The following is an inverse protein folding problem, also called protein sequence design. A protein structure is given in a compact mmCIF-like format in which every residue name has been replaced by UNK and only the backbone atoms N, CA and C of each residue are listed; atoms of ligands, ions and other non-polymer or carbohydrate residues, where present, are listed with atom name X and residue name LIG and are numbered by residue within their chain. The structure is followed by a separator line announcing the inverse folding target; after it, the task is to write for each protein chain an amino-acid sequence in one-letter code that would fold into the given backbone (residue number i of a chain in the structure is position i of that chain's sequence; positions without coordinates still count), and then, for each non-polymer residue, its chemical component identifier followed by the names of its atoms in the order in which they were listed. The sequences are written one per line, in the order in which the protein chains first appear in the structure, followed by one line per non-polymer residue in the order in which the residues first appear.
data_IF_314793579945
#
_entry.id   IF_314793579945
#
_cell.length_a   1.000
_cell.length_b   1.000
_cell.length_c   1.000
_cell.angle_alpha   90.00
_cell.angle_beta   90.00
_cell.angle_gamma   90.00
#
_symmetry.space_group_name_H-M   'P 1'
#
loop_
_entity.id
_entity.type
_entity.pdbx_description
1 polymer ?
#
# COMPACT_ATOMS: atom_id res chain seq x y z
N UNK A 1 14.09 -8.02 -30.16
CA UNK A 1 13.02 -7.89 -28.93
C UNK A 1 12.38 -8.61 -29.08
N UNK A 2 12.21 -9.40 -27.98
CA UNK A 2 10.88 -10.44 -27.48
C UNK A 2 9.68 -10.17 -27.44
N UNK A 3 8.94 -11.16 -27.21
CA UNK A 3 7.58 -10.90 -27.27
C UNK A 3 7.70 -9.97 -25.44
N UNK A 4 8.55 -10.37 -24.42
CA UNK A 4 8.41 -9.82 -23.22
C UNK A 4 8.68 -8.28 -23.53
N UNK A 5 9.74 -8.10 -24.65
CA UNK A 5 9.51 -6.42 -24.30
C UNK A 5 8.59 -5.48 -25.24
N UNK A 6 8.00 -6.07 -26.17
CA UNK A 6 6.56 -5.90 -26.31
C UNK A 6 5.29 -5.32 -25.65
N UNK A 7 5.30 -6.44 -24.79
CA UNK A 7 4.47 -6.43 -23.77
C UNK A 7 4.97 -5.42 -22.76
N UNK A 8 6.14 -5.41 -22.79
CA UNK A 8 6.58 -4.27 -21.18
C UNK A 8 6.18 -3.23 -22.11
N UNK A 9 6.95 -2.67 -23.25
CA UNK A 9 6.69 -1.45 -23.75
C UNK A 9 5.36 -0.62 -23.95
N UNK A 10 4.54 -2.17 -23.97
CA UNK A 10 2.59 -2.02 -23.99
C UNK A 10 2.08 -1.18 -22.88
N UNK A 11 2.77 -2.12 -21.72
CA UNK A 11 2.51 -1.48 -20.54
C UNK A 11 3.08 -0.59 -20.09
N UNK A 12 4.48 0.18 -20.22
CA UNK A 12 4.55 1.31 -20.17
C UNK A 12 3.55 2.15 -21.07
N UNK A 13 3.62 1.91 -22.38
CA UNK A 13 3.00 3.35 -23.06
C UNK A 13 1.41 3.84 -22.42
N UNK A 14 0.60 2.27 -22.02
CA UNK A 14 -0.77 2.31 -21.92
C UNK A 14 -0.88 3.10 -20.30
N UNK A 15 0.57 2.46 -18.90
CA UNK A 15 0.40 3.45 -18.01
C UNK A 15 0.43 4.93 -18.08
N UNK A 16 1.52 5.23 -19.20
CA UNK A 16 1.82 6.67 -19.02
C UNK A 16 0.35 7.40 -19.80
N UNK A 17 -0.09 7.07 -21.08
CA UNK A 17 -1.61 7.53 -21.48
C UNK A 17 -2.52 7.70 -20.02
N UNK A 18 -2.41 6.52 -19.95
CA UNK A 18 -3.68 6.49 -18.41
C UNK A 18 -3.51 7.76 -17.43
N UNK A 19 -2.05 7.94 -17.15
CA UNK A 19 -1.45 9.06 -16.31
C UNK A 19 -1.55 9.97 -16.83
N UNK A 20 -1.32 10.43 -18.07
CA UNK A 20 -1.75 11.53 -18.75
C UNK A 20 -3.27 12.32 -18.73
N UNK A 21 -3.82 10.97 -19.09
CA UNK A 21 -5.70 11.14 -19.49
C UNK A 21 -6.19 11.69 -17.92
N UNK A 22 -5.78 10.87 -16.58
CA UNK A 22 -6.06 10.97 -15.46
C UNK A 22 -5.52 12.08 -14.87
N UNK A 23 -4.49 12.23 -14.59
CA UNK A 23 -3.85 13.11 -13.92
C UNK A 23 -3.43 12.36 -12.53
N UNK A 24 -3.31 13.24 -11.83
CA UNK A 24 -2.37 12.36 -10.50
C UNK A 24 -3.57 12.79 -9.59
N UNK A 25 -4.29 13.94 -10.03
CA UNK A 25 -5.56 13.89 -8.52
C UNK A 25 -6.15 12.65 -8.92
N UNK A 26 -6.56 12.81 -10.08
CA UNK A 26 -8.01 11.61 -9.95
C UNK A 26 -6.94 9.91 -9.81
N UNK A 27 -5.97 9.67 -10.49
CA UNK A 27 -5.34 8.47 -10.30
C UNK A 27 -4.88 8.24 -8.43
N UNK A 28 -4.64 9.03 -8.00
CA UNK A 28 -4.01 9.24 -6.42
C UNK A 28 -5.43 8.91 -5.73
N UNK A 29 -6.86 9.50 -5.90
CA UNK A 29 -8.25 9.23 -5.58
C UNK A 29 -8.49 7.61 -5.69
N UNK A 30 -7.91 6.87 -7.06
CA UNK A 30 -8.35 5.68 -7.56
C UNK A 30 -7.69 5.11 -7.00
N UNK A 31 -6.15 5.13 -6.49
CA UNK A 31 -5.62 3.91 -5.80
C UNK A 31 -6.18 3.85 -4.19
N UNK A 32 -6.23 5.12 -3.55
CA UNK A 32 -6.57 5.36 -2.21
C UNK A 32 -7.71 4.81 -2.04
N UNK A 33 -8.65 4.84 -2.77
CA UNK A 33 -10.33 4.62 -2.66
C UNK A 33 -10.42 3.00 -2.85
N UNK A 34 -11.94 2.61 -2.06
CA UNK A 34 -11.60 1.46 -2.27
C UNK A 34 -11.00 0.36 -1.08
N UNK A 35 -10.69 -0.86 -1.32
CA UNK A 35 -9.72 -2.09 -0.90
C UNK A 35 -7.97 -1.66 -0.64
N UNK A 36 -7.75 -0.65 -1.88
CA UNK A 36 -6.51 -0.49 -1.49
C UNK A 36 -6.08 0.59 -0.20
N UNK A 37 -6.90 1.34 -0.49
CA UNK A 37 -7.11 2.69 0.77
C UNK A 37 -7.25 1.99 1.93
N UNK A 38 -8.14 0.74 2.38
CA UNK A 38 -7.97 0.14 3.69
C UNK A 38 -6.66 -0.71 4.13
N UNK A 39 -6.33 -0.73 2.93
CA UNK A 39 -4.86 -2.00 3.16
C UNK A 39 -3.74 -1.16 3.31
N UNK A 40 -3.80 0.34 3.09
CA UNK A 40 -2.45 1.51 2.93
C UNK A 40 -2.90 1.83 4.24
N UNK A 41 -3.92 2.01 4.77
CA UNK A 41 -4.59 2.90 5.74
C UNK A 41 -4.17 1.73 7.25
N UNK A 42 -4.27 0.18 6.96
CA UNK A 42 -3.92 -0.84 8.20
C UNK A 42 -2.47 -0.47 7.84
N UNK A 43 -1.84 -0.84 7.07
CA UNK A 43 -0.33 -0.70 7.06
C UNK A 43 0.40 0.89 8.15
N UNK A 44 -0.04 1.68 7.54
CA UNK A 44 -0.11 2.70 8.33
C UNK A 44 -0.26 2.73 9.92
N UNK A 45 -1.22 2.19 10.13
CA UNK A 45 -1.57 1.89 11.70
C UNK A 45 -1.00 1.12 12.18
N UNK A 46 -0.36 0.24 11.39
CA UNK A 46 0.90 -0.71 12.21
C UNK A 46 1.54 0.02 12.42
N UNK A 47 2.26 0.89 11.54
CA UNK A 47 3.37 1.53 11.95
C UNK A 47 3.25 2.67 13.20
N UNK A 48 1.99 3.15 13.12
CA UNK A 48 1.79 4.34 14.21
C UNK A 48 1.65 3.94 15.42
N UNK A 49 0.70 2.33 15.03
CA UNK A 49 0.01 1.93 16.77
C UNK A 49 1.16 2.02 17.82
N UNK A 50 2.50 1.36 17.83
CA UNK A 50 3.43 1.97 18.49
C UNK A 50 3.90 3.17 19.27
N UNK A 51 3.64 4.03 18.00
CA UNK A 51 4.14 5.49 18.46
C UNK A 51 2.77 6.00 19.58
N UNK A 52 1.59 6.07 18.76
CA UNK A 52 0.50 6.46 19.85
C UNK A 52 0.14 5.77 20.75
N UNK A 53 1.00 4.11 21.41
CA UNK A 53 0.51 3.35 22.79
C UNK A 53 1.32 4.39 23.43
N UNK A 54 2.73 4.52 22.99
CA UNK A 54 3.30 5.26 24.19
C UNK A 54 3.48 6.36 24.48
N UNK A 55 2.41 7.49 24.09
CA UNK A 55 1.64 8.49 24.72
C UNK A 55 1.12 8.59 25.86
N UNK A 56 1.84 8.97 27.00
CA UNK A 56 1.06 9.34 27.81
C UNK A 56 -0.11 9.58 28.30
N UNK A 57 -1.16 10.32 27.58
CA UNK A 57 -2.29 10.42 27.71
C UNK A 57 -3.09 9.23 27.20
N UNK A 58 -2.46 8.79 26.15
CA UNK A 58 -3.66 7.40 25.66
C UNK A 58 -3.06 6.59 26.77
N UNK A 59 -2.10 6.20 27.31
CA UNK A 59 -1.84 5.43 28.42
C UNK A 59 -2.72 5.37 29.15
N UNK A 60 -2.82 6.83 29.55
CA UNK A 60 -3.99 7.16 30.78
C UNK A 60 -5.39 7.20 30.89
N UNK A 61 -5.69 7.05 29.05
CA UNK A 61 -7.34 6.89 29.10
C UNK A 61 -7.22 5.40 28.91
N UNK A 62 -6.55 4.61 28.60
CA UNK A 62 -6.27 3.13 28.33
C UNK A 62 -6.50 2.32 29.75
N UNK A 63 -5.97 3.27 31.00
CA UNK A 63 -6.09 2.51 31.89
C UNK A 63 -7.61 3.02 32.62
N UNK A 64 -7.64 4.27 32.63
CA UNK A 64 -9.49 4.73 33.18
C UNK A 64 -10.28 3.93 32.48
N UNK A 65 -10.08 3.18 31.28
CA UNK A 65 -11.01 1.92 30.39
C UNK A 65 -10.84 0.44 30.86
N UNK A 66 -9.84 0.51 31.62
CA UNK A 66 -9.48 -1.05 31.89
C UNK A 66 -10.04 -0.69 33.52
N UNK A 67 -10.32 0.55 34.11
CA UNK A 67 -10.66 0.52 35.57
C UNK A 67 -12.25 0.48 35.42
N UNK A 68 -12.94 1.42 34.49
CA UNK A 68 -13.91 1.29 34.35
C UNK A 68 -14.76 -0.33 34.16
N UNK A 69 -14.34 -1.31 33.32
CA UNK A 69 -14.71 -2.48 32.63
C UNK A 69 -14.68 -3.20 34.24
N UNK A 70 -13.41 -2.92 34.99
CA UNK A 70 -13.12 -3.61 36.53
C UNK A 70 -14.19 -3.05 37.30
N UNK A 71 -14.87 -1.93 37.71
CA UNK A 71 -15.66 -1.49 38.48
C UNK A 71 -17.46 -2.28 38.16
N UNK A 72 -17.41 -3.03 37.14
CA UNK A 72 -18.99 -3.38 36.94
C UNK A 72 -18.60 -5.29 36.92
N UNK A 73 -18.80 -5.94 37.90
CA UNK A 73 -18.35 -6.97 38.42
C UNK A 73 -19.53 -8.05 37.26
N UNK A 74 -19.12 -8.33 35.98
CA UNK A 74 -19.48 -9.09 35.22
C UNK A 74 -19.03 -10.18 34.40
N UNK A 75 -18.87 -11.08 34.23
CA UNK A 75 -18.30 -12.46 34.29
C UNK A 75 -17.55 -12.42 32.09
N UNK A 76 -18.53 -11.83 31.59
CA UNK A 76 -18.60 -11.42 30.39
C UNK A 76 -16.81 -9.80 30.50
N UNK A 77 -16.92 -9.38 31.42
CA UNK A 77 -16.12 -8.01 30.82
C UNK A 77 -14.84 -8.39 31.39
N UNK A 78 -14.69 -9.50 32.98
CA UNK A 78 -13.81 -10.01 33.05
C UNK A 78 -13.02 -10.58 31.72
N UNK A 79 -13.67 -11.60 30.76
CA UNK A 79 -13.20 -12.09 29.74
C UNK A 79 -12.83 -11.13 28.46
N UNK A 80 -13.50 -9.63 28.09
CA UNK A 80 -12.94 -8.73 27.85
C UNK A 80 -11.35 -7.86 27.85
N UNK A 81 -11.76 -7.88 29.44
CA UNK A 81 -10.30 -7.56 29.83
C UNK A 81 -8.64 -8.57 29.48
N UNK A 82 -8.89 -9.51 30.06
CA UNK A 82 -8.09 -10.64 29.62
C UNK A 82 -7.61 -10.58 28.01
N UNK A 83 -8.83 -10.70 27.09
CA UNK A 83 -8.00 -10.24 25.73
C UNK A 83 -7.60 -9.02 25.25
N UNK A 84 -6.95 -7.95 26.06
CA UNK A 84 -6.80 -6.81 25.87
C UNK A 84 -7.84 -6.08 24.88
N UNK A 85 -9.29 -5.91 25.60
CA UNK A 85 -10.07 -5.39 24.86
C UNK A 85 -9.11 -3.74 24.56
N UNK A 86 -8.58 -3.41 25.63
CA UNK A 86 -8.35 -1.86 25.57
C UNK A 86 -7.27 -1.51 24.29
N UNK A 87 -6.35 -2.61 23.75
CA UNK A 87 -5.33 -2.25 22.78
C UNK A 87 -6.39 -2.44 21.08
N UNK A 88 -7.44 -3.83 21.20
CA UNK A 88 -8.62 -3.53 20.25
C UNK A 88 -9.35 -2.43 19.97
N UNK A 89 -9.83 -1.63 21.28
CA UNK A 89 -10.12 0.04 20.85
C UNK A 89 -9.17 0.73 20.38
N UNK A 90 -7.92 0.47 20.89
CA UNK A 90 -7.05 1.77 20.30
C UNK A 90 -7.16 1.44 19.24
N UNK A 91 -6.77 0.24 18.72
CA UNK A 91 -6.26 -0.20 16.94
C UNK A 91 -7.66 0.34 16.22
N UNK A 92 -8.65 -0.05 16.93
CA UNK A 92 -9.94 0.25 15.92
C UNK A 92 -10.25 1.86 15.85
N UNK A 93 -10.18 2.43 16.96
CA UNK A 93 -9.95 4.05 16.80
C UNK A 93 -9.19 4.78 16.09
N UNK A 94 -7.66 4.16 15.88
CA UNK A 94 -6.61 5.07 15.31
C UNK A 94 -6.81 4.19 14.36
N UNK A 95 -7.49 3.34 13.40
CA UNK A 95 -7.86 2.73 12.36
C UNK A 95 -8.94 3.71 11.97
N UNK A 96 -9.84 4.15 12.17
CA UNK A 96 -10.87 4.98 12.32
C UNK A 96 -10.29 6.52 11.90
N UNK A 97 -8.97 7.03 12.69
CA UNK A 97 -8.22 8.23 12.54
C UNK A 97 -7.48 8.54 11.50
N UNK A 98 -6.81 7.28 11.18
CA UNK A 98 -6.29 7.16 9.73
C UNK A 98 -7.22 7.33 8.36
N UNK A 99 -7.98 6.19 8.53
CA UNK A 99 -8.94 6.69 7.52
C UNK A 99 -9.35 7.91 6.95
N UNK A 100 -9.85 8.71 8.31
CA UNK A 100 -10.70 9.87 8.33
C UNK A 100 -9.38 11.07 7.47
N UNK A 101 -8.22 11.29 8.02
CA UNK A 101 -6.57 11.83 7.72
C UNK A 101 -6.61 11.38 6.40
N UNK A 102 -6.71 10.08 6.03
CA UNK A 102 -6.71 9.55 4.63
C UNK A 102 -7.30 10.66 3.14
N UNK A 103 -8.58 10.50 3.83
CA UNK A 103 -9.74 11.36 3.15
C UNK A 103 -9.26 12.65 3.26
N UNK A 104 -9.18 13.50 4.34
CA UNK A 104 -8.71 14.71 4.09
C UNK A 104 -7.22 15.26 3.24
N UNK A 105 -6.39 14.17 3.37
CA UNK A 105 -5.04 14.43 2.32
C UNK A 105 -5.37 14.35 1.03
N UNK A 106 -5.97 13.11 0.47
CA UNK A 106 -6.63 13.05 -0.61
C UNK A 106 -7.13 14.17 -1.09
N UNK A 107 -8.19 14.29 -0.61
CA UNK A 107 -8.78 15.55 -0.72
C UNK A 107 -8.33 16.93 -1.08
N UNK A 108 -7.45 17.19 0.05
CA UNK A 108 -6.59 18.40 0.00
C UNK A 108 -5.85 18.31 -1.48
N UNK A 109 -4.68 17.47 -1.56
CA UNK A 109 -3.97 16.67 -2.49
C UNK A 109 -4.85 16.96 -3.76
N UNK A 110 -5.76 16.60 -4.45
CA UNK A 110 -6.57 16.51 -5.12
C UNK A 110 -6.96 18.31 -5.83
N UNK A 111 -7.32 18.70 -4.49
CA UNK A 111 -7.92 19.98 -4.83
C UNK A 111 -6.81 21.18 -5.23
N UNK A 112 -5.35 20.73 -4.67
CA UNK A 112 -4.36 21.71 -5.08
C UNK A 112 -3.95 21.52 -6.75
N UNK A 113 -3.92 20.13 -7.24
CA UNK A 113 -3.26 19.56 -8.17
C UNK A 113 -4.38 19.63 -9.39
N UNK A 114 -5.80 19.93 -9.11
CA UNK A 114 -7.09 19.59 -9.96
C UNK A 114 -7.25 21.37 -10.49
N UNK A 115 -6.93 22.56 -9.49
CA UNK A 115 -6.65 23.91 -9.62
C UNK A 115 -6.59 24.44 -11.51
N UNK A 116 -7.72 24.92 -12.39
CA UNK A 116 -7.23 25.12 -13.56
C UNK A 116 -6.83 26.72 -13.48
N UNK A 117 -5.13 26.03 -13.70
CA UNK A 117 -4.12 26.97 -14.16
C UNK A 117 -3.23 26.02 -14.82
N UNK A 118 -2.64 26.43 -16.24
CA UNK A 118 -2.29 26.07 -17.41
C UNK A 118 -0.81 25.29 -16.33
N UNK A 119 -0.08 25.51 -15.60
CA UNK A 119 1.19 25.34 -14.93
C UNK A 119 0.55 24.21 -14.35
N UNK A 120 -0.37 24.17 -13.27
CA UNK A 120 -1.39 22.91 -12.25
C UNK A 120 -1.55 21.89 -13.60
N UNK A 121 -2.40 22.11 -14.30
CA UNK A 121 -2.21 20.97 -15.47
C UNK A 121 -1.63 19.93 -16.12
N UNK A 122 -0.39 20.50 -16.02
CA UNK A 122 0.90 20.24 -16.45
C UNK A 122 1.33 19.25 -15.85
N UNK A 123 1.60 20.17 -14.49
CA UNK A 123 2.26 18.89 -13.33
C UNK A 123 1.03 17.67 -12.65
N UNK A 124 -0.10 18.19 -12.98
CA UNK A 124 -1.09 16.93 -12.38
C UNK A 124 -0.63 16.12 -13.31
N UNK A 125 -0.40 16.06 -14.74
CA UNK A 125 -0.55 15.03 -16.13
C UNK A 125 0.98 14.49 -15.68
N UNK A 126 1.36 15.23 -15.40
CA UNK A 126 3.50 14.43 -15.45
C UNK A 126 3.50 13.32 -13.92
N UNK A 127 3.04 14.05 -12.93
CA UNK A 127 2.61 13.72 -11.59
C UNK A 127 1.81 12.11 -12.19
N UNK A 128 0.78 12.32 -12.72
CA UNK A 128 -0.18 10.96 -13.14
C UNK A 128 0.65 10.40 -13.70
N UNK A 129 1.47 10.41 -15.08
CA UNK A 129 2.36 9.45 -15.62
C UNK A 129 3.60 9.02 -14.57
N UNK A 130 3.50 9.68 -13.93
CA UNK A 130 5.04 8.76 -12.85
C UNK A 130 4.08 8.09 -11.74
N UNK A 131 2.80 8.40 -11.81
CA UNK A 131 1.83 7.20 -10.32
C UNK A 131 1.55 6.21 -11.18
N UNK A 132 0.92 6.19 -12.45
CA UNK A 132 0.57 5.15 -13.08
C UNK A 132 1.63 4.00 -13.52
N UNK A 133 2.95 4.93 -14.14
CA UNK A 133 4.30 3.93 -14.43
C UNK A 133 4.71 3.59 -13.40
N UNK A 134 4.86 3.92 -11.92
CA UNK A 134 5.10 3.68 -10.80
C UNK A 134 4.01 2.57 -10.05
N UNK A 135 3.34 2.63 -10.35
CA UNK A 135 1.88 1.13 -10.21
C UNK A 135 2.00 -0.01 -10.74
N UNK A 136 2.33 0.53 -12.49
CA UNK A 136 2.94 -0.65 -13.05
C UNK A 136 3.51 -1.46 -12.83
N UNK A 137 4.82 -0.90 -12.61
CA UNK A 137 6.66 -1.00 -11.91
C UNK A 137 5.96 -1.99 -10.33
N UNK A 138 5.15 -1.43 -9.69
CA UNK A 138 4.72 -2.26 -8.66
C UNK A 138 4.11 -3.24 -8.97
N UNK A 139 3.05 -3.58 -9.51
CA UNK A 139 2.13 -4.53 -9.90
C UNK A 139 2.80 -5.63 -10.71
N UNK A 140 3.51 -5.36 -11.39
CA UNK A 140 4.83 -6.01 -12.45
C UNK A 140 5.93 -6.87 -10.88
N UNK A 141 6.50 -6.17 -10.18
CA UNK A 141 6.91 -6.87 -9.35
C UNK A 141 6.29 -7.94 -8.47
N UNK A 142 5.11 -7.71 -8.06
CA UNK A 142 4.45 -8.27 -7.58
C UNK A 142 4.10 -9.48 -8.01
N UNK A 143 3.75 -9.40 -9.34
CA UNK A 143 3.32 -11.18 -10.46
C UNK A 143 5.05 -11.61 -10.36
N UNK A 144 5.90 -10.94 -10.66
CA UNK A 144 7.08 -11.56 -10.45
C UNK A 144 7.31 -12.38 -9.42
N UNK A 145 6.90 -12.20 -8.09
CA UNK A 145 6.62 -12.88 -7.12
C UNK A 145 6.11 -13.97 -6.45
N UNK A 146 5.21 -13.77 -7.22
CA UNK A 146 4.11 -14.65 -6.70
C UNK A 146 4.45 -16.14 -7.73
N UNK A 147 5.12 -15.71 -9.45
CA UNK A 147 5.31 -16.84 -10.18
C UNK A 147 6.55 -17.42 -9.40
N UNK A 148 7.65 -16.73 -8.69
CA UNK A 148 8.92 -16.97 -8.27
C UNK A 148 8.55 -18.11 -6.86
N UNK A 149 7.31 -17.29 -6.19
CA UNK A 149 7.14 -18.12 -5.15
C UNK A 149 6.22 -19.32 -5.70
N UNK A 150 5.57 -19.53 -6.54
CA UNK A 150 4.93 -21.45 -7.26
C UNK A 150 5.88 -21.35 -7.42
N UNK A 151 6.93 -21.28 -7.89
CA UNK A 151 8.61 -21.88 -7.96
C UNK A 151 8.43 -23.74 -9.21
N UNK A 152 9.13 -23.72 -8.90
CA UNK A 152 9.14 -25.52 -10.07
C UNK A 152 9.62 -24.87 -11.64
N UNK A 153 8.41 -25.65 -12.65
CA UNK A 153 8.68 -25.76 -13.51
C UNK A 153 8.08 -24.45 -14.48
N UNK A 154 6.86 -23.89 -13.53
CA UNK A 154 6.23 -23.22 -13.63
C UNK A 154 7.29 -21.86 -14.11
N UNK A 155 8.22 -21.93 -12.71
CA UNK A 155 8.99 -20.34 -12.91
C UNK A 155 10.04 -20.45 -13.73
N UNK A 156 10.68 -21.78 -14.24
CA UNK A 156 11.79 -21.75 -14.94
C UNK A 156 10.87 -21.76 -16.67
N UNK A 157 9.75 -22.17 -17.15
CA UNK A 157 9.46 -21.50 -18.10
C UNK A 157 8.74 -20.05 -18.29
N UNK A 158 8.86 -19.49 -17.11
CA UNK A 158 8.51 -18.50 -17.31
C UNK A 158 9.41 -17.45 -17.72
N UNK A 159 10.80 -17.95 -17.02
CA UNK A 159 12.00 -17.07 -17.01
C UNK A 159 12.40 -17.34 -18.52
N UNK A 160 12.46 -18.55 -18.77
CA UNK A 160 13.04 -19.15 -20.55
C UNK A 160 12.14 -18.06 -21.44
N UNK A 161 11.25 -17.59 -21.33
CA UNK A 161 10.46 -16.76 -21.95
C UNK A 161 10.68 -15.15 -21.90
N UNK A 162 11.76 -14.87 -21.13
CA UNK A 162 12.17 -13.66 -20.40
C UNK A 162 13.61 -13.48 -21.28
N UNK A 163 14.03 -14.55 -21.70
CA UNK A 163 15.78 -14.51 -21.61
C UNK A 163 15.70 -13.43 -22.94
N UNK A 164 16.62 -12.46 -22.70
CA UNK A 164 17.55 -11.90 -23.66
C UNK A 164 16.12 -10.45 -24.44
N UNK A 165 16.00 -10.30 -23.25
CA UNK A 165 15.02 -9.43 -23.23
C UNK A 165 15.61 -8.00 -23.24
N UNK A 166 15.67 -6.90 -24.46
CA UNK A 166 16.65 -5.82 -24.69
C UNK A 166 15.94 -4.72 -23.31
N UNK A 167 14.32 -4.96 -22.89
CA UNK A 167 13.99 -4.11 -21.75
C UNK A 167 14.54 -4.57 -20.34
N UNK A 168 15.71 -5.65 -20.04
CA UNK A 168 15.79 -6.58 -19.14
C UNK A 168 14.81 -6.66 -17.93
N UNK A 169 14.01 -7.37 -18.36
CA UNK A 169 12.96 -8.03 -18.03
C UNK A 169 13.39 -9.16 -16.86
N UNK A 170 13.87 -10.01 -17.61
CA UNK A 170 14.53 -10.97 -16.88
C UNK A 170 15.32 -10.52 -15.97
N UNK A 171 16.14 -9.63 -15.94
CA UNK A 171 17.40 -8.92 -14.99
C UNK A 171 16.25 -8.82 -13.43
N UNK A 172 15.14 -7.87 -13.88
CA UNK A 172 13.80 -7.63 -12.86
C UNK A 172 13.59 -8.62 -12.13
N UNK A 173 13.16 -9.71 -12.78
CA UNK A 173 12.38 -11.18 -12.69
C UNK A 173 13.30 -11.86 -11.48
N UNK A 174 14.64 -12.08 -12.15
CA UNK A 174 15.71 -12.67 -11.46
C UNK A 174 16.01 -11.91 -9.54
N UNK A 175 16.19 -10.05 -9.96
CA UNK A 175 16.54 -9.59 -8.98
C UNK A 175 15.49 -9.00 -8.68
N UNK A 176 13.99 -9.30 -8.50
CA UNK A 176 12.97 -8.79 -7.65
C UNK A 176 13.29 -8.03 -6.40
N UNK A 177 12.96 -6.76 -6.44
CA UNK A 177 13.52 -6.56 -4.53
C UNK A 177 12.52 -6.85 -3.31
N UNK A 178 11.41 -7.35 -4.10
CA UNK A 178 10.40 -8.00 -3.12
C UNK A 178 10.97 -9.38 -2.17
N UNK A 179 11.68 -10.19 -3.61
CA UNK A 179 12.12 -11.16 -2.85
C UNK A 179 13.34 -11.39 -1.73
N UNK A 180 14.31 -10.22 -1.69
CA UNK A 180 15.10 -9.85 -0.47
C UNK A 180 14.08 -9.48 0.47
N UNK A 181 13.28 -9.05 0.81
CA UNK A 181 12.29 -8.86 1.81
C UNK A 181 12.02 -9.78 2.51
N UNK A 182 11.75 -10.88 1.39
CA UNK A 182 10.88 -12.42 2.20
C UNK A 182 12.24 -13.03 2.88
N UNK A 183 13.16 -13.52 2.34
CA UNK A 183 14.73 -13.69 2.57
C UNK A 183 15.10 -13.34 3.90
N UNK A 184 14.79 -11.52 4.22
CA UNK A 184 15.30 -11.03 5.26
C UNK A 184 13.92 -11.62 6.75
N UNK A 185 12.82 -11.53 6.23
CA UNK A 185 11.65 -12.03 7.13
C UNK A 185 11.61 -13.90 7.72
N UNK A 186 12.12 -14.63 6.63
CA UNK A 186 12.62 -15.86 6.77
C UNK A 186 13.80 -16.48 7.44
N UNK A 187 14.94 -14.81 7.76
CA UNK A 187 15.89 -15.50 8.77
C UNK A 187 17.01 -15.97 7.45
N UNK A 188 17.29 -15.60 6.43
CA UNK A 188 18.20 -16.35 5.04
C UNK A 188 18.76 -14.83 4.84
#
# INVERSE_FOLDING_TARGET
MITADYVALGVIVVSLLLGMILGFGRGLKFFTSGIFGHIIATIVCYFLFAIVYNFAFVQALLNKFIEFLHSKENGFLEFLITIRIDLIALSVVLFGLVEIARLIIVAIVRGILEIDNPVMKVINKLLGMALFLAAAVVITLIIFQIISWVGGDIAANFRAKLDGSVVKVDYIFDNNPLMGMVAKIKGE
#
